data_IF_792663470761
#
_entry.id   IF_792663470761
#
_cell.length_a   1.000
_cell.length_b   1.000
_cell.length_c   1.000
_cell.angle_alpha   90.00
_cell.angle_beta   90.00
_cell.angle_gamma   90.00
#
_symmetry.space_group_name_H-M   'P 1'
#
loop_
_entity.id
_entity.type
_entity.pdbx_description
1 polymer ?
#
# COMPACT_ATOMS: atom_id res chain seq x y z
N UNK A 1 -22.01 -1.82 -24.72
CA UNK A 1 -21.26 -0.79 -23.91
C UNK A 1 -20.21 -0.95 -23.57
N UNK A 2 -18.97 -0.87 -24.01
CA UNK A 2 -17.49 -0.58 -23.21
C UNK A 2 -17.43 -0.03 -22.34
N UNK A 3 -17.44 -0.18 -21.08
CA UNK A 3 -16.81 0.39 -19.98
C UNK A 3 -15.27 0.65 -20.68
N UNK A 4 -14.96 1.48 -21.37
CA UNK A 4 -13.01 1.48 -21.44
C UNK A 4 -12.65 1.83 -19.67
N UNK A 5 -12.07 1.01 -20.39
CA UNK A 5 -10.89 0.38 -18.49
C UNK A 5 -9.77 1.57 -18.36
N UNK A 6 -10.94 2.75 -17.78
CA UNK A 6 -9.63 4.52 -17.91
C UNK A 6 -8.68 3.87 -16.79
N UNK A 7 -7.70 4.17 -17.64
CA UNK A 7 -6.38 4.06 -16.82
C UNK A 7 -6.68 4.73 -15.02
N UNK A 8 -5.70 3.78 -14.62
CA UNK A 8 -5.75 3.93 -12.78
C UNK A 8 -5.34 5.27 -12.55
N UNK A 9 -6.18 6.21 -12.09
CA UNK A 9 -5.53 7.60 -12.05
C UNK A 9 -3.90 7.65 -11.32
N UNK A 10 -3.13 8.95 -11.50
CA UNK A 10 -2.45 8.93 -10.91
C UNK A 10 -2.14 8.74 -9.37
N UNK A 11 -3.01 9.67 -8.73
CA UNK A 11 -3.00 9.64 -7.50
C UNK A 11 -3.28 7.95 -7.14
N UNK A 12 -3.91 6.80 -8.16
CA UNK A 12 -4.19 5.90 -7.22
C UNK A 12 -2.50 5.22 -7.79
N UNK A 13 -2.43 5.22 -8.69
CA UNK A 13 -0.66 4.90 -9.32
C UNK A 13 0.52 5.27 -7.95
N UNK A 14 0.60 6.64 -7.40
CA UNK A 14 1.32 7.18 -6.75
C UNK A 14 1.40 6.04 -5.22
N UNK A 15 -0.03 6.25 -4.77
CA UNK A 15 0.08 5.16 -3.96
C UNK A 15 -0.26 3.90 -3.86
N UNK A 16 0.07 3.23 -4.99
CA UNK A 16 0.07 1.63 -4.70
C UNK A 16 2.03 1.75 -4.89
N UNK A 17 2.45 3.04 -5.40
CA UNK A 17 4.09 2.92 -5.50
C UNK A 17 4.34 3.26 -4.16
N UNK A 18 3.76 4.24 -3.47
CA UNK A 18 4.24 4.03 -2.01
C UNK A 18 4.24 3.18 -1.45
N UNK A 19 2.85 2.31 -1.52
CA UNK A 19 2.91 0.95 -0.69
C UNK A 19 3.71 0.09 -1.05
N UNK A 20 4.32 -0.61 -2.82
CA UNK A 20 5.17 -1.49 -2.43
C UNK A 20 6.32 -0.74 -2.11
N UNK A 21 7.22 0.21 -2.51
CA UNK A 21 8.22 0.92 -1.71
C UNK A 21 8.27 0.62 0.05
N UNK A 22 7.05 0.98 0.08
CA UNK A 22 7.21 0.76 1.91
C UNK A 22 7.30 -0.94 2.10
N UNK A 23 6.04 -1.71 1.40
CA UNK A 23 6.38 -3.09 1.32
C UNK A 23 8.23 -3.52 1.28
N UNK A 24 8.93 -3.23 0.44
CA UNK A 24 10.19 -4.01 0.31
C UNK A 24 11.13 -3.27 0.96
N UNK A 25 10.69 -1.86 1.60
CA UNK A 25 11.67 -1.49 2.88
C UNK A 25 11.19 -2.80 4.24
N UNK A 26 10.22 -2.92 4.27
CA UNK A 26 9.67 -3.60 5.29
C UNK A 26 10.49 -4.76 5.54
N UNK A 27 10.40 -5.81 4.56
CA UNK A 27 10.91 -6.83 3.82
C UNK A 27 12.69 -6.68 4.49
N UNK A 28 13.42 -5.32 3.97
CA UNK A 28 14.53 -5.24 3.88
C UNK A 28 14.84 -5.11 5.59
N UNK A 29 14.39 -4.23 6.10
CA UNK A 29 14.32 -4.43 7.49
C UNK A 29 14.60 -5.31 8.62
N UNK A 30 13.12 -6.47 8.10
CA UNK A 30 13.17 -7.25 8.81
C UNK A 30 13.96 -8.33 8.55
N UNK A 31 14.65 -8.44 7.47
CA UNK A 31 15.70 -9.74 6.68
C UNK A 31 17.03 -8.88 7.45
N UNK A 32 17.49 -7.78 7.45
CA UNK A 32 18.45 -7.71 8.34
C UNK A 32 18.81 -6.75 9.40
N UNK A 33 17.50 -6.12 9.94
CA UNK A 33 18.01 -4.99 11.10
C UNK A 33 17.09 -5.14 12.41
N UNK A 34 16.13 -5.59 12.36
CA UNK A 34 15.30 -5.62 13.20
C UNK A 34 14.27 -6.88 13.70
N UNK A 35 14.02 -6.84 14.90
CA UNK A 35 13.29 -8.06 15.80
C UNK A 35 12.05 -7.32 15.24
N UNK A 36 10.94 -8.65 14.95
CA UNK A 36 9.48 -8.46 14.31
C UNK A 36 8.73 -7.50 15.52
N UNK A 37 9.27 -7.55 16.99
CA UNK A 37 8.58 -6.99 18.10
C UNK A 37 9.40 -5.53 18.47
N UNK A 38 10.39 -4.53 17.40
CA UNK A 38 10.66 -3.42 18.01
C UNK A 38 9.48 -2.32 17.32
N UNK A 39 9.32 -1.59 18.12
CA UNK A 39 8.53 -0.52 17.96
C UNK A 39 8.51 0.45 16.88
N UNK A 40 9.85 0.73 15.81
CA UNK A 40 9.84 0.91 14.87
C UNK A 40 9.18 0.37 13.82
N UNK A 41 9.86 -1.07 13.45
CA UNK A 41 8.91 -2.05 12.95
C UNK A 41 7.04 -1.97 12.84
N UNK A 42 7.05 -1.76 13.64
CA UNK A 42 5.67 -1.98 14.38
C UNK A 42 4.70 -1.03 13.82
N UNK A 43 5.22 0.42 13.94
CA UNK A 43 4.77 1.85 13.59
C UNK A 43 5.09 2.02 11.49
N UNK A 44 5.69 1.21 11.36
CA UNK A 44 6.32 1.22 9.60
C UNK A 44 4.24 0.29 8.97
N UNK A 45 4.61 -0.90 9.86
CA UNK A 45 3.58 -1.74 9.31
C UNK A 45 2.09 -1.48 9.77
N UNK A 46 1.95 -0.75 10.86
CA UNK A 46 0.67 -0.07 11.18
C UNK A 46 0.18 1.07 9.81
N UNK A 47 1.25 1.92 9.48
CA UNK A 47 1.06 3.29 8.69
C UNK A 47 0.82 2.19 7.02
N UNK A 48 1.34 1.21 6.84
CA UNK A 48 1.76 0.64 5.59
C UNK A 48 0.01 -0.04 5.51
N UNK A 49 -0.74 -0.82 6.51
CA UNK A 49 -1.61 -1.33 6.58
C UNK A 49 -2.73 -0.12 6.68
N UNK A 50 -2.55 0.94 7.11
CA UNK A 50 -3.56 2.35 6.69
C UNK A 50 -3.69 2.53 5.48
N UNK A 51 -2.47 2.65 4.46
CA UNK A 51 -2.57 2.93 3.30
C UNK A 51 -2.78 1.99 2.22
N UNK A 52 -2.83 0.35 2.94
CA UNK A 52 -3.91 -0.46 2.15
C UNK A 52 -4.79 -0.56 2.50
N UNK A 53 -5.55 -0.31 3.36
CA UNK A 53 -7.02 0.10 3.44
C UNK A 53 -7.47 0.68 2.80
N UNK A 54 -6.87 2.15 2.30
CA UNK A 54 -7.46 3.86 1.88
C UNK A 54 -6.87 2.98 0.55
N UNK A 55 -6.16 2.40 0.21
CA UNK A 55 -5.96 2.36 -1.48
C UNK A 55 -6.84 1.24 -1.74
N UNK A 56 -7.61 -0.11 -0.79
CA UNK A 56 -8.59 -1.19 -1.24
C UNK A 56 -9.87 0.12 -1.26
N UNK A 57 -10.36 0.57 -0.49
CA UNK A 57 -11.42 1.22 -0.44
C UNK A 57 -11.54 2.29 -1.43
N UNK A 58 -10.55 2.75 -2.05
CA UNK A 58 -10.65 3.30 -3.32
C UNK A 58 -10.49 3.08 -4.78
N UNK A 59 -10.23 1.45 -4.41
CA UNK A 59 -10.21 0.44 -6.05
C UNK A 59 -12.03 0.00 -5.40
N UNK A 60 -12.65 -0.35 -4.46
CA UNK A 60 -13.17 -1.14 -4.24
C UNK A 60 -14.44 0.15 -4.93
N UNK A 61 -14.61 1.36 -4.42
CA UNK A 61 -15.04 2.54 -4.53
C UNK A 61 -15.41 2.93 -6.27
N UNK A 62 -14.10 2.56 -7.27
CA UNK A 62 -14.04 3.14 -8.32
C UNK A 62 -14.64 1.79 -8.83
N UNK A 63 -14.12 0.51 -8.66
CA UNK A 63 -14.69 -0.84 -9.49
C UNK A 63 -16.33 -0.63 -9.58
N UNK A 64 -17.12 -0.14 -8.09
CA UNK A 64 -18.44 -0.44 -8.15
C UNK A 64 -18.85 -1.27 -7.47
N UNK A 65 -17.73 -2.03 -6.71
CA UNK A 65 -18.10 -3.03 -6.00
C UNK A 65 -18.58 -2.72 -4.41
#
# INVERSE_FOLDING_TARGET
MDKQKQPMPKSQQVLLAIIIVMLVLEVILTAFFISFSSPIFKGLTMIHGLLMMVFIVRQVKRKGL
#
